data_IF_674397213781
#
_entry.id   IF_674397213781
#
_cell.length_a   1.000
_cell.length_b   1.000
_cell.length_c   1.000
_cell.angle_alpha   90.00
_cell.angle_beta   90.00
_cell.angle_gamma   90.00
#
_symmetry.space_group_name_H-M   'P 1'
#
loop_
_entity.id
_entity.type
_entity.pdbx_description
1 polymer ?
#
# COMPACT_ATOMS: atom_id res chain seq x y z
N UNK A 1 12.03 5.89 -12.51
CA UNK A 1 11.94 4.66 -12.83
C UNK A 1 11.40 4.05 -11.86
N UNK A 2 9.94 3.15 -12.32
CA UNK A 2 9.26 3.01 -11.82
C UNK A 2 9.39 1.68 -11.04
N UNK A 3 8.94 1.28 -9.68
CA UNK A 3 9.12 0.25 -9.48
C UNK A 3 7.70 -0.94 -9.80
N UNK A 4 8.00 -2.29 -9.65
CA UNK A 4 7.35 -3.56 -10.21
C UNK A 4 6.99 -4.27 -9.01
N UNK A 5 5.96 -4.70 -9.14
CA UNK A 5 5.40 -6.06 -8.03
C UNK A 5 5.45 -7.12 -8.94
N UNK A 6 5.84 -8.28 -8.63
CA UNK A 6 6.52 -9.54 -9.26
C UNK A 6 5.81 -10.46 -8.52
N UNK A 7 4.94 -11.74 -9.08
CA UNK A 7 4.03 -12.33 -8.81
C UNK A 7 4.79 -13.70 -9.40
N UNK A 8 5.03 -14.75 -8.68
CA UNK A 8 6.36 -15.76 -9.32
C UNK A 8 5.62 -17.02 -8.79
N UNK A 9 4.83 -17.77 -9.67
CA UNK A 9 4.62 -19.17 -9.63
C UNK A 9 5.84 -20.42 -10.00
N UNK A 10 6.19 -20.62 -8.42
CA UNK A 10 7.66 -21.65 -8.64
C UNK A 10 6.98 -22.88 -9.33
N UNK A 11 6.01 -23.45 -9.71
CA UNK A 11 5.35 -24.40 -10.04
C UNK A 11 5.37 -24.63 -11.63
N UNK A 12 5.63 -22.96 -12.32
CA UNK A 12 5.58 -23.15 -13.75
C UNK A 12 6.58 -22.13 -14.38
N UNK A 13 7.95 -21.74 -13.00
CA UNK A 13 8.42 -21.12 -13.38
C UNK A 13 8.22 -19.90 -14.27
N UNK A 14 7.04 -19.15 -13.81
CA UNK A 14 6.03 -17.80 -14.39
C UNK A 14 6.41 -16.76 -14.06
N UNK A 15 6.32 -15.89 -14.46
CA UNK A 15 6.18 -14.66 -13.17
C UNK A 15 5.23 -13.86 -14.55
N UNK A 16 4.24 -12.83 -13.23
CA UNK A 16 3.33 -12.07 -13.61
C UNK A 16 3.82 -10.43 -13.14
N UNK A 17 3.50 -9.56 -13.72
CA UNK A 17 4.15 -8.51 -13.03
C UNK A 17 3.02 -7.09 -13.26
N UNK A 18 2.41 -6.83 -12.02
CA UNK A 18 1.75 -5.51 -12.19
C UNK A 18 2.88 -4.05 -11.60
N UNK A 19 2.36 -3.35 -12.72
CA UNK A 19 3.39 -2.52 -13.29
C UNK A 19 2.56 -0.70 -12.92
N UNK A 20 1.74 -0.84 -12.28
CA UNK A 20 0.65 0.39 -12.69
C UNK A 20 1.40 1.12 -11.29
N UNK A 21 2.28 1.20 -10.80
CA UNK A 21 2.98 1.97 -9.81
C UNK A 21 3.86 2.70 -10.73
N UNK A 22 4.77 4.40 -10.48
CA UNK A 22 4.80 4.88 -11.50
C UNK A 22 5.66 5.11 -10.60
N UNK A 23 6.73 5.24 -9.25
CA UNK A 23 7.74 5.23 -8.85
C UNK A 23 7.97 4.17 -7.92
N UNK A 24 9.35 3.92 -7.05
CA UNK A 24 9.75 2.39 -6.22
C UNK A 24 8.71 2.21 -4.91
N UNK A 25 8.15 1.22 -5.32
CA UNK A 25 7.55 0.27 -4.42
C UNK A 25 8.07 -0.19 -3.17
N UNK A 26 7.62 0.53 -2.26
CA UNK A 26 8.36 0.08 -0.90
C UNK A 26 7.75 -0.59 0.25
N UNK A 27 6.33 -1.29 0.05
CA UNK A 27 5.63 -1.66 1.00
C UNK A 27 4.35 -2.42 -0.06
N UNK A 28 4.24 -3.77 0.73
CA UNK A 28 3.08 -4.61 0.27
C UNK A 28 2.44 -5.67 1.62
N UNK A 29 1.36 -5.41 1.08
CA UNK A 29 0.42 -6.27 2.54
C UNK A 29 -0.87 -6.88 1.66
N UNK A 30 -0.85 -8.78 2.16
CA UNK A 30 -1.88 -9.16 1.40
C UNK A 30 -3.12 -9.42 2.54
N UNK A 31 -4.17 -9.47 1.93
CA UNK A 31 -6.00 -9.19 2.20
C UNK A 31 -6.06 -10.56 2.70
N UNK A 32 -6.60 -10.89 3.92
CA UNK A 32 -6.78 -12.39 4.60
C UNK A 32 -7.21 -13.42 4.19
N UNK A 33 -8.46 -13.15 3.43
CA UNK A 33 -9.20 -13.46 3.25
C UNK A 33 -9.53 -13.64 1.41
N UNK A 34 -8.61 -12.96 0.93
CA UNK A 34 -8.81 -13.27 -1.12
C UNK A 34 -7.58 -12.84 -1.63
N UNK A 35 -7.66 -13.01 -3.00
CA UNK A 35 -6.58 -12.36 -3.82
C UNK A 35 -6.10 -11.20 -4.10
N UNK A 36 -6.42 -9.98 -3.25
CA UNK A 36 -6.21 -8.86 -2.52
C UNK A 36 -4.63 -8.47 -2.66
N UNK A 37 -3.99 -7.44 -2.88
CA UNK A 37 -2.58 -7.01 -2.44
C UNK A 37 -2.56 -5.35 -2.51
N UNK A 38 -1.87 -5.19 -1.23
CA UNK A 38 -2.09 -3.64 -1.25
C UNK A 38 -0.23 -2.93 -1.62
N UNK A 39 -0.25 -1.95 -2.32
CA UNK A 39 1.31 -1.97 -2.83
C UNK A 39 1.32 -0.18 -2.45
N UNK A 40 2.17 0.31 -1.61
CA UNK A 40 2.44 1.84 -1.52
C UNK A 40 4.28 2.14 -2.32
N UNK A 41 4.02 3.29 -2.52
CA UNK A 41 5.13 3.77 -3.32
C UNK A 41 5.36 4.92 -2.52
N UNK A 42 6.57 5.15 -3.24
CA UNK A 42 7.18 6.52 -2.77
C UNK A 42 6.72 8.18 -3.20
N UNK A 43 7.29 9.08 -3.06
CA UNK A 43 6.94 10.31 -3.54
C UNK A 43 8.28 9.90 -4.85
N UNK A 44 7.76 10.55 -6.24
CA UNK A 44 8.74 10.73 -7.83
C UNK A 44 8.58 11.94 -7.65
N UNK A 45 9.81 12.56 -8.72
CA UNK A 45 10.07 13.71 -9.49
C UNK A 45 8.32 13.96 -10.38
N UNK A 46 8.33 15.43 -9.94
CA UNK A 46 6.99 16.16 -10.52
C UNK A 46 5.85 15.74 -10.06
N UNK A 47 4.84 16.45 -10.47
CA UNK A 47 3.17 16.63 -9.40
C UNK A 47 2.63 15.57 -9.73
N UNK A 48 2.89 15.03 -10.87
CA UNK A 48 2.05 13.29 -11.08
C UNK A 48 2.59 12.23 -10.25
N UNK A 49 3.67 12.31 -9.63
CA UNK A 49 4.76 11.21 -8.66
C UNK A 49 4.28 11.36 -6.98
N UNK A 50 3.26 11.35 -6.65
CA UNK A 50 2.38 11.36 -5.30
C UNK A 50 2.57 10.24 -4.48
N UNK A 51 2.95 9.96 -3.46
CA UNK A 51 2.74 8.72 -2.64
C UNK A 51 1.48 8.32 -2.72
N UNK A 52 0.93 7.11 -2.68
CA UNK A 52 0.48 6.57 -2.90
C UNK A 52 -0.43 5.00 -2.45
N UNK A 53 -1.19 4.37 -2.24
CA UNK A 53 -1.07 2.98 -2.00
C UNK A 53 -2.30 2.62 -2.89
N UNK A 54 -1.91 1.85 -3.40
CA UNK A 54 -3.15 1.18 -4.68
C UNK A 54 -3.35 -0.56 -4.27
N UNK A 55 -4.78 -0.99 -4.12
CA UNK A 55 -5.08 -2.19 -3.47
C UNK A 55 -5.61 -2.99 -5.15
N UNK A 56 -5.27 -4.22 -5.45
CA UNK A 56 -4.95 -4.89 -6.66
C UNK A 56 -5.62 -5.92 -6.73
N UNK A 57 -6.05 -6.71 -7.81
CA UNK A 57 -6.06 -7.99 -7.44
C UNK A 57 -5.28 -9.11 -8.24
N UNK A 58 -4.56 -9.83 -7.49
CA UNK A 58 -3.46 -11.05 -7.81
C UNK A 58 -3.94 -11.43 -8.98
N UNK A 59 -4.81 -11.88 -9.14
CA UNK A 59 -5.34 -12.80 -10.26
C UNK A 59 -5.68 -12.02 -11.29
N UNK A 60 -5.87 -11.16 -11.66
CA UNK A 60 -6.79 -10.28 -12.57
C UNK A 60 -5.75 -8.94 -13.02
N UNK A 61 -4.53 -8.73 -12.25
CA UNK A 61 -3.89 -7.40 -12.27
C UNK A 61 -4.27 -6.30 -11.62
N UNK A 62 -6.16 -6.37 -11.67
CA UNK A 62 -6.59 -4.98 -11.47
C UNK A 62 -6.20 -4.10 -10.74
N UNK A 63 -6.19 -3.09 -10.82
CA UNK A 63 -6.25 -2.08 -9.88
C UNK A 63 -8.02 -1.54 -9.53
N UNK A 64 -8.15 -1.95 -7.90
CA UNK A 64 -9.49 -1.61 -7.44
C UNK A 64 -9.72 -0.65 -6.39
N UNK A 65 -8.43 -0.57 -6.15
CA UNK A 65 -8.86 1.19 -5.56
C UNK A 65 -7.34 2.16 -5.44
N UNK A 66 -7.10 3.42 -5.55
CA UNK A 66 -6.15 4.36 -5.28
C UNK A 66 -6.30 5.06 -4.28
N UNK A 67 -5.29 5.31 -3.01
CA UNK A 67 -5.59 5.69 -1.89
C UNK A 67 -4.53 6.87 -1.71
N UNK A 68 -5.30 7.76 -1.11
CA UNK A 68 -4.07 9.01 -0.23
C UNK A 68 -3.41 9.73 -1.11
N UNK A 69 -3.74 9.68 -2.78
CA UNK A 69 -2.87 10.70 -3.59
C UNK A 69 -2.77 12.09 -3.11
N UNK A 70 -2.10 12.67 -2.74
CA UNK A 70 -2.31 14.14 -2.03
C UNK A 70 -1.86 14.07 -0.49
N UNK A 71 -2.24 13.11 -0.16
CA UNK A 71 -2.44 12.92 1.87
C UNK A 71 -0.91 12.39 1.97
N UNK A 72 -0.26 11.83 1.54
CA UNK A 72 0.88 11.20 1.90
C UNK A 72 1.97 11.69 1.28
N UNK A 73 2.80 12.66 2.57
CA UNK A 73 3.51 13.38 2.16
C UNK A 73 5.27 12.63 1.07
N UNK A 74 5.99 11.50 1.67
CA UNK A 74 7.30 11.36 1.48
C UNK A 74 6.88 9.91 0.37
N UNK A 75 6.60 9.01 1.17
CA UNK A 75 6.22 7.62 0.98
C UNK A 75 5.51 6.64 1.55
N UNK A 76 5.59 5.42 1.56
CA UNK A 76 4.65 4.43 2.80
C UNK A 76 5.73 3.79 3.33
N UNK A 77 5.78 3.42 4.19
CA UNK A 77 6.97 2.38 4.94
C UNK A 77 5.92 1.61 5.16
N UNK A 78 4.77 1.49 5.69
CA UNK A 78 3.90 0.12 6.14
C UNK A 78 2.49 -0.10 6.04
N UNK A 79 1.98 -1.24 5.15
CA UNK A 79 0.84 -1.40 5.15
C UNK A 79 0.15 -2.32 5.82
N UNK A 80 -1.26 -3.13 6.69
CA UNK A 80 -1.96 -4.01 7.04
C UNK A 80 -3.16 -3.86 6.72
N UNK A 81 -3.75 -4.66 5.67
CA UNK A 81 -5.36 -5.05 6.24
C UNK A 81 -5.94 -5.84 7.72
N UNK A 82 -6.76 -4.93 7.74
CA UNK A 82 -7.61 -5.93 9.11
C UNK A 82 -7.63 -7.10 9.18
N UNK A 83 -7.29 -7.90 10.41
CA UNK A 83 -7.52 -9.07 10.54
C UNK A 83 -8.73 -10.38 9.98
N UNK A 84 -9.98 -9.70 10.15
CA UNK A 84 -10.90 -10.64 10.15
C UNK A 84 -11.46 -10.33 9.46
N UNK A 85 -11.83 -9.48 8.32
CA UNK A 85 -12.29 -9.16 7.17
C UNK A 85 -11.64 -8.50 6.25
N UNK A 86 -10.46 -8.29 6.46
CA UNK A 86 -9.56 -7.07 5.97
C UNK A 86 -10.58 -5.63 5.03
N UNK A 87 -11.76 -5.04 5.95
CA UNK A 87 -12.40 -4.08 5.06
C UNK A 87 -11.80 -3.01 5.55
N UNK A 88 -10.67 -2.96 6.31
CA UNK A 88 -10.04 -1.55 7.06
C UNK A 88 -8.38 -2.09 6.37
N UNK A 89 -7.29 -1.52 5.97
CA UNK A 89 -6.15 -0.90 5.57
C UNK A 89 -5.96 0.24 6.16
N UNK A 90 -4.83 -0.31 7.04
CA UNK A 90 -3.71 1.02 7.69
C UNK A 90 -2.84 1.31 7.36
N UNK A 91 -2.21 2.20 6.93
CA UNK A 91 -1.31 2.93 6.29
C UNK A 91 -0.11 3.68 6.89
N UNK A 92 0.92 3.69 6.71
CA UNK A 92 1.93 4.20 7.63
C UNK A 92 2.82 5.22 6.27
N UNK A 93 2.76 6.47 6.64
CA UNK A 93 3.49 7.73 5.29
C UNK A 93 5.08 7.34 6.23
N UNK A 94 6.34 7.72 5.46
CA UNK A 94 7.68 8.38 5.67
C UNK A 94 7.56 9.98 6.04
N UNK A 95 6.00 11.09 6.58
CA UNK A 95 6.72 12.17 6.97
C UNK A 95 7.35 12.06 8.42
N UNK A 96 7.45 13.06 8.79
CA UNK A 96 8.43 13.50 9.91
C UNK A 96 8.09 13.07 11.10
N UNK A 97 6.37 12.86 11.24
CA UNK A 97 5.87 12.20 12.21
C UNK A 97 5.15 10.94 12.41
N UNK A 98 5.34 10.22 11.04
CA UNK A 98 5.38 9.35 10.33
C UNK A 98 3.49 8.89 10.97
N UNK A 99 2.77 9.84 9.66
CA UNK A 99 1.00 9.19 10.05
C UNK A 99 0.90 8.26 10.01
N UNK A 100 -0.05 7.41 10.68
CA UNK A 100 -1.04 6.21 10.67
C UNK A 100 -2.35 6.83 10.19
N UNK A 101 -2.90 5.70 8.73
CA UNK A 101 -4.20 6.14 8.41
C UNK A 101 -4.59 5.33 8.42
N UNK A 102 -6.25 5.49 8.48
CA UNK A 102 -7.25 3.91 8.68
C UNK A 102 -7.95 3.98 7.49
N UNK A 103 -7.92 3.48 6.92
CA UNK A 103 -8.71 3.67 5.06
C UNK A 103 -9.83 2.66 5.58
N UNK A 104 -11.32 2.86 4.41
CA UNK A 104 -12.33 1.90 4.53
C UNK A 104 -11.84 1.89 2.54
N UNK A 105 -11.04 0.46 2.29
CA UNK A 105 -10.68 0.82 0.78
C UNK A 105 -11.89 0.38 0.01
N UNK A 106 -12.53 -0.01 0.06
CA UNK A 106 -13.23 -0.25 -1.06
C UNK A 106 -14.42 1.32 -1.22
N UNK A 107 -14.29 1.67 0.02
CA UNK A 107 -15.41 3.13 -0.23
C UNK A 107 -14.48 4.20 -0.58
N UNK A 108 -13.29 4.29 -0.71
CA UNK A 108 -11.74 4.96 -1.32
C UNK A 108 -11.88 5.98 0.24
N UNK A 109 -12.32 5.51 1.15
CA UNK A 109 -12.42 6.36 2.30
C UNK A 109 -11.22 6.64 3.32
N UNK A 110 -11.16 7.53 3.47
CA UNK A 110 -10.03 7.70 5.03
C UNK A 110 -11.38 8.08 6.53
N UNK A 111 -10.80 7.15 7.36
CA UNK A 111 -11.59 6.73 8.30
C UNK A 111 -11.47 7.89 9.50
N UNK A 112 -9.53 7.92 9.80
CA UNK A 112 -8.88 8.49 10.89
C UNK A 112 -7.45 8.44 10.17
N UNK A 113 -6.88 9.42 11.22
CA UNK A 113 -5.16 9.22 10.93
C UNK A 113 -4.48 9.95 12.26
N UNK A 114 -3.45 9.42 12.81
CA UNK A 114 -2.70 9.51 13.75
C UNK A 114 -1.33 9.65 13.85
N UNK A 115 -0.64 10.67 14.32
CA UNK A 115 0.84 10.72 14.21
C UNK A 115 1.19 9.85 15.21
N UNK A 116 2.27 9.05 14.72
CA UNK A 116 2.73 7.84 15.52
C UNK A 116 4.17 8.14 16.17
N UNK A 117 5.39 8.50 15.41
CA UNK A 117 6.84 8.45 15.88
C UNK A 117 7.68 9.08 15.28
N UNK A 118 8.59 9.77 15.71
CA UNK A 118 9.95 10.66 14.61
C UNK A 118 10.44 9.70 14.60
N UNK A 119 10.72 8.58 15.09
CA UNK A 119 11.93 7.63 14.57
C UNK A 119 11.29 6.69 13.46
N UNK A 120 12.03 6.37 13.04
CA UNK A 120 12.10 5.01 11.71
C UNK A 120 11.01 3.76 12.48
N UNK A 121 10.41 3.54 11.16
CA UNK A 121 8.98 2.88 11.66
C UNK A 121 9.04 1.33 11.09
N UNK A 122 9.07 0.03 11.21
CA UNK A 122 9.84 -1.41 10.67
C UNK A 122 8.64 -2.00 10.25
N UNK A 123 7.31 -2.36 11.24
CA UNK A 123 6.49 -3.12 11.05
C UNK A 123 5.20 -2.33 11.71
N UNK A 124 3.95 -2.98 11.32
CA UNK A 124 2.80 -2.57 11.60
C UNK A 124 2.02 -3.99 11.66
N UNK A 125 1.19 -4.30 13.21
CA UNK A 125 0.47 -5.33 12.90
C UNK A 125 -0.67 -5.04 13.35
N UNK A 126 -1.97 -5.58 13.24
CA UNK A 126 -3.33 -4.89 13.61
C UNK A 126 -3.03 -6.32 15.40
N UNK A 127 -4.04 -6.04 15.88
CA UNK A 127 -3.90 -6.90 17.08
C UNK A 127 -4.77 -8.52 16.73
N UNK A 128 -4.41 -9.47 16.97
CA UNK A 128 -5.23 -10.87 16.82
C UNK A 128 -6.47 -10.63 17.17
#
# INVERSE_FOLDING_TARGET
MAGVVVLYDQKTNKQRHYTEHNDDVKCIALHPKNTLIASGQVAGHGDDAKPHVRVWDASTLETKAVLGSGVFERGLCALEFSNATGQYLVCIDESNDHVAYLYDWEKNQKLTEANTSKEALFSLKWQP
#
